data_IF_671910876526
#
_entry.id   IF_671910876526
#
_cell.length_a   1.000
_cell.length_b   1.000
_cell.length_c   1.000
_cell.angle_alpha   90.00
_cell.angle_beta   90.00
_cell.angle_gamma   90.00
#
_symmetry.space_group_name_H-M   'P 1'
#
loop_
_entity.id
_entity.type
_entity.pdbx_description
1 polymer ?
#
# COMPACT_ATOMS: atom_id res chain seq x y z
N UNK A 1 -19.97 -3.15 -10.19
CA UNK A 1 -18.41 -3.74 -9.75
C UNK A 1 -19.05 -3.85 -8.37
N UNK A 2 -18.58 -5.07 -7.87
CA UNK A 2 -18.81 -5.15 -5.93
C UNK A 2 -17.71 -4.78 -5.35
N UNK A 3 -18.06 -3.76 -4.62
CA UNK A 3 -16.95 -3.44 -3.54
C UNK A 3 -16.36 -4.38 -2.80
N UNK A 4 -15.24 -4.78 -2.21
CA UNK A 4 -15.08 -5.71 -1.31
C UNK A 4 -14.83 -5.04 0.13
N UNK A 5 -14.92 -5.84 0.74
CA UNK A 5 -14.99 -5.39 2.23
C UNK A 5 -13.49 -4.98 3.12
N UNK A 6 -13.57 -3.72 3.38
CA UNK A 6 -12.15 -3.02 4.32
C UNK A 6 -12.38 -3.62 5.20
N UNK A 7 -11.00 -4.19 5.90
CA UNK A 7 -11.24 -5.14 7.23
C UNK A 7 -10.94 -3.33 8.25
N UNK A 8 -11.27 -3.74 9.48
CA UNK A 8 -10.50 -2.33 10.26
C UNK A 8 -10.09 -2.95 11.45
N UNK A 9 -8.79 -1.99 11.95
CA UNK A 9 -8.22 -2.30 13.24
C UNK A 9 -9.00 -2.51 14.27
N UNK A 10 -8.63 -3.14 15.11
CA UNK A 10 -8.07 -4.26 14.90
C UNK A 10 -8.08 -5.93 14.96
N UNK A 11 -8.54 -5.92 13.69
CA UNK A 11 -8.72 -6.84 13.23
C UNK A 11 -7.48 -7.73 12.87
N UNK A 12 -6.99 -9.32 13.19
CA UNK A 12 -5.59 -9.80 13.19
C UNK A 12 -5.44 -10.16 11.79
N UNK A 13 -6.50 -10.01 11.10
CA UNK A 13 -6.13 -10.89 9.73
C UNK A 13 -5.24 -9.43 9.02
N UNK A 14 -4.94 -7.91 9.53
CA UNK A 14 -4.48 -7.22 8.98
C UNK A 14 -2.79 -7.45 9.42
N UNK A 15 -2.91 -8.30 10.05
CA UNK A 15 -1.48 -8.20 10.68
C UNK A 15 -0.54 -9.59 9.39
N UNK A 16 -1.37 -10.08 8.93
CA UNK A 16 -0.99 -10.81 8.16
C UNK A 16 0.33 -10.83 7.08
N UNK A 17 1.38 -11.40 6.64
CA UNK A 17 1.88 -11.07 5.90
C UNK A 17 1.54 -11.60 4.57
N UNK A 18 1.49 -10.98 3.60
CA UNK A 18 1.11 -11.47 1.83
C UNK A 18 2.25 -11.72 1.02
N UNK A 19 1.79 -13.21 0.56
CA UNK A 19 2.46 -13.69 -0.17
C UNK A 19 2.50 -13.48 -1.68
N UNK A 20 3.84 -13.57 -2.39
CA UNK A 20 4.18 -12.74 -3.41
C UNK A 20 3.36 -13.64 -4.79
N UNK A 21 2.32 -13.05 -5.50
CA UNK A 21 1.78 -13.06 -6.77
C UNK A 21 2.32 -14.07 -7.89
N UNK A 22 1.50 -15.37 -7.55
CA UNK A 22 2.85 -16.44 -8.81
C UNK A 22 1.81 -16.34 -10.14
N UNK A 23 0.55 -16.03 -10.21
CA UNK A 23 -0.18 -16.63 -11.55
C UNK A 23 -0.45 -15.06 -11.78
N UNK A 24 -0.13 -14.85 -13.49
CA UNK A 24 -0.62 -13.21 -13.95
C UNK A 24 -1.63 -13.43 -14.63
N UNK A 25 -3.22 -13.92 -14.48
CA UNK A 25 -4.61 -14.21 -15.06
C UNK A 25 -4.91 -13.00 -14.75
N UNK A 26 -6.23 -13.34 -15.78
CA UNK A 26 -7.61 -12.99 -15.35
C UNK A 26 -7.89 -12.69 -14.00
N UNK A 27 -8.23 -13.71 -13.29
CA UNK A 27 -8.59 -13.32 -11.52
C UNK A 27 -7.70 -12.49 -11.22
N UNK A 28 -6.40 -12.12 -11.31
CA UNK A 28 -5.35 -11.18 -11.09
C UNK A 28 -6.09 -9.87 -11.23
N UNK A 29 -6.29 -9.27 -12.82
CA UNK A 29 -6.69 -8.37 -12.82
C UNK A 29 -7.99 -7.95 -12.04
N UNK A 30 -9.04 -8.72 -12.19
CA UNK A 30 -10.54 -8.66 -11.53
C UNK A 30 -10.04 -8.42 -10.18
N UNK A 31 -9.57 -8.90 -9.76
CA UNK A 31 -9.05 -8.63 -8.05
C UNK A 31 -8.38 -6.61 -7.74
N UNK A 32 -7.24 -6.69 -9.30
CA UNK A 32 -6.78 -5.35 -9.14
C UNK A 32 -7.92 -4.37 -8.92
N UNK A 33 -9.18 -4.68 -10.64
CA UNK A 33 -10.07 -3.60 -11.10
C UNK A 33 -10.98 -3.76 -9.46
N UNK A 34 -11.40 -4.50 -8.54
CA UNK A 34 -12.31 -4.01 -7.47
C UNK A 34 -11.24 -3.44 -6.14
N UNK A 35 -10.23 -3.84 -6.34
CA UNK A 35 -9.07 -2.98 -5.29
C UNK A 35 -9.36 -1.38 -5.42
N UNK A 36 -9.25 -1.16 -6.85
CA UNK A 36 -9.43 -0.06 -7.54
C UNK A 36 -10.72 0.79 -6.92
N UNK A 37 -12.22 0.04 -7.21
CA UNK A 37 -13.06 0.09 -7.03
C UNK A 37 -13.41 0.67 -5.61
N UNK A 38 -13.20 -0.24 -4.96
CA UNK A 38 -13.02 -0.12 -3.44
C UNK A 38 -12.23 1.09 -2.79
N UNK A 39 -11.11 0.93 -3.44
CA UNK A 39 -10.19 2.46 -2.73
C UNK A 39 -11.15 3.53 -3.13
N UNK A 40 -11.60 3.98 -4.63
CA UNK A 40 -12.71 5.05 -4.82
C UNK A 40 -13.50 5.26 -4.04
N UNK A 41 -14.50 4.09 -4.13
CA UNK A 41 -15.79 4.67 -3.20
C UNK A 41 -15.67 4.46 -1.61
N UNK A 42 -14.37 4.37 -0.80
CA UNK A 42 -13.77 4.39 0.45
C UNK A 42 -13.19 5.86 0.16
N UNK A 43 -13.22 6.71 -0.65
CA UNK A 43 -12.24 7.91 -0.78
C UNK A 43 -10.84 7.83 -0.10
N UNK A 44 -9.97 6.81 -0.69
CA UNK A 44 -8.87 6.70 -0.52
C UNK A 44 -7.77 7.13 -1.83
N UNK A 45 -6.48 6.79 -1.38
CA UNK A 45 -5.66 7.28 -2.17
C UNK A 45 -4.66 6.03 -2.83
N UNK A 46 -4.83 4.99 -1.47
CA UNK A 46 -4.38 3.71 -1.51
C UNK A 46 -4.34 2.69 -0.75
N UNK A 47 -4.46 1.40 -1.41
CA UNK A 47 -4.57 0.38 -0.83
C UNK A 47 -3.94 -1.05 -1.15
N UNK A 48 -4.07 -1.52 -0.06
CA UNK A 48 -3.07 -2.79 -0.49
C UNK A 48 -4.01 -4.17 -0.35
N UNK A 49 -4.00 -5.38 -0.71
CA UNK A 49 -4.84 -6.32 -0.65
C UNK A 49 -4.67 -6.87 0.71
N UNK A 50 -4.32 -6.57 1.29
CA UNK A 50 -4.24 -7.28 3.29
C UNK A 50 -5.26 -6.71 3.50
N UNK A 51 -5.60 -5.41 3.10
CA UNK A 51 -6.37 -4.37 3.82
C UNK A 51 -8.08 -4.85 3.46
N UNK A 52 -8.58 -5.72 2.27
CA UNK A 52 -9.59 -6.54 1.90
C UNK A 52 -9.81 -8.21 2.13
N UNK A 53 -8.62 -8.52 3.03
CA UNK A 53 -8.52 -9.89 3.15
C UNK A 53 -8.09 -10.80 1.61
N UNK A 54 -7.38 -9.74 0.98
CA UNK A 54 -6.72 -10.80 0.09
C UNK A 54 -4.68 -10.74 0.34
N UNK A 55 -4.28 -11.77 0.75
CA UNK A 55 -3.40 -11.66 1.27
C UNK A 55 -2.36 -11.96 0.24
N UNK A 56 -2.11 -11.23 -0.68
CA UNK A 56 -1.42 -11.44 -1.85
C UNK A 56 -0.75 -9.71 -2.25
N UNK A 57 0.81 -9.95 -2.43
CA UNK A 57 1.27 -8.30 -2.87
C UNK A 57 0.85 -7.61 -3.42
N UNK A 58 -0.02 -7.18 -3.33
CA UNK A 58 -0.75 -6.49 -4.60
C UNK A 58 -1.00 -4.86 -4.00
N UNK A 59 -0.90 -3.87 -4.21
CA UNK A 59 -1.37 -2.60 -4.18
C UNK A 59 -2.11 -1.71 -5.04
N UNK A 60 -3.03 -1.07 -4.57
CA UNK A 60 -3.54 0.29 -5.75
C UNK A 60 -3.33 1.60 -5.05
N UNK A 61 -3.11 2.33 -5.95
CA UNK A 61 -2.89 4.02 -5.74
C UNK A 61 -3.58 5.36 -6.73
N UNK A 62 -3.90 5.85 -6.12
CA UNK A 62 -4.35 7.07 -7.11
C UNK A 62 -3.76 8.90 -6.57
N UNK A 63 -2.66 8.90 -6.21
CA UNK A 63 -2.79 10.48 -5.38
C UNK A 63 -3.20 11.31 -6.52
N UNK A 64 -3.01 11.28 -7.36
CA UNK A 64 -3.72 12.62 -8.47
C UNK A 64 -5.49 13.38 -7.86
N UNK A 65 -5.22 14.48 -7.86
CA UNK A 65 -5.95 15.69 -7.24
C UNK A 65 -7.83 14.50 -8.39
N UNK A 66 -7.56 14.48 -9.92
CA UNK A 66 -8.64 14.26 -10.33
C UNK A 66 -9.01 12.65 -10.46
N UNK A 67 -8.63 11.71 -9.91
CA UNK A 67 -8.76 10.47 -9.70
C UNK A 67 -8.81 9.52 -11.05
N UNK A 68 -7.75 9.55 -11.82
CA UNK A 68 -7.71 9.27 -12.79
C UNK A 68 -5.84 9.24 -13.49
N UNK A 69 -5.26 9.19 -12.27
CA UNK A 69 -4.22 8.33 -12.47
C UNK A 69 -3.66 7.00 -11.44
N UNK A 70 -4.38 5.86 -12.22
CA UNK A 70 -3.96 4.75 -11.52
C UNK A 70 -2.97 3.93 -11.59
N UNK A 71 -2.30 3.60 -10.44
CA UNK A 71 -1.24 3.02 -10.56
C UNK A 71 -1.22 1.85 -9.68
N UNK A 72 -1.26 0.24 -10.05
CA UNK A 72 -1.02 -0.70 -9.67
C UNK A 72 0.49 -0.80 -9.29
N UNK A 73 0.72 -1.85 -8.42
CA UNK A 73 1.59 -2.20 -8.07
C UNK A 73 1.64 -4.11 -7.80
N UNK A 74 2.52 -4.77 -8.30
CA UNK A 74 2.37 -6.20 -8.11
C UNK A 74 4.20 -6.37 -7.77
N UNK A 75 4.18 -7.87 -6.55
CA UNK A 75 5.21 -7.67 -5.89
C UNK A 75 6.45 -6.91 -6.10
N UNK A 76 6.11 -5.69 -5.30
CA UNK A 76 6.92 -4.17 -5.26
C UNK A 76 7.49 -5.04 -3.98
N UNK A 77 8.91 -4.11 -4.53
CA UNK A 77 10.05 -4.26 -3.95
C UNK A 77 10.66 -3.30 -3.71
N UNK A 78 11.36 -2.92 -2.75
CA UNK A 78 11.73 -1.39 -2.67
C UNK A 78 13.62 -1.65 -3.04
N UNK A 79 13.58 -1.18 -4.28
CA UNK A 79 15.02 -1.34 -4.22
C UNK A 79 16.06 0.04 -3.89
N UNK A 80 15.58 1.26 -3.50
CA UNK A 80 17.40 2.24 -2.92
C UNK A 80 15.58 3.09 -2.48
N UNK A 81 16.08 3.81 -1.09
CA UNK A 81 16.08 4.85 -0.33
C UNK A 81 16.46 6.17 -0.47
N UNK A 82 16.07 7.16 -0.19
CA UNK A 82 16.69 8.44 0.19
C UNK A 82 17.00 8.54 1.25
N UNK A 83 17.97 9.00 1.39
CA UNK A 83 18.58 9.32 2.69
C UNK A 83 17.77 10.67 3.47
N UNK A 84 17.07 11.75 2.12
CA UNK A 84 16.11 12.38 2.70
C UNK A 84 14.94 12.45 3.55
N UNK A 85 14.47 12.84 4.15
CA UNK A 85 12.92 12.54 4.96
C UNK A 85 11.93 13.85 4.83
N UNK A 86 10.98 13.44 4.35
CA UNK A 86 9.77 13.70 4.80
C UNK A 86 8.55 13.53 5.44
N UNK A 87 8.07 14.43 6.71
CA UNK A 87 6.98 14.15 7.23
C UNK A 87 5.70 14.21 6.93
N UNK A 88 4.65 13.56 6.75
CA UNK A 88 3.69 13.74 6.19
C UNK A 88 2.69 13.03 6.80
N UNK A 89 1.45 13.61 7.22
CA UNK A 89 0.30 13.07 7.71
C UNK A 89 -0.45 11.76 7.43
N UNK A 90 -0.51 10.65 7.68
CA UNK A 90 -1.27 9.30 6.86
C UNK A 90 -2.01 8.87 7.59
N UNK A 91 -3.11 8.91 6.96
CA UNK A 91 -4.16 8.20 6.93
C UNK A 91 -4.30 6.66 6.50
N UNK A 92 -5.77 6.63 6.99
CA UNK A 92 -5.57 4.89 6.68
C UNK A 92 -7.03 4.09 6.39
N UNK A 93 -7.55 3.39 5.45
CA UNK A 93 -8.90 3.36 5.42
C UNK A 93 -9.51 2.02 6.86
N UNK A 94 -8.00 1.44 6.96
CA UNK A 94 -8.58 0.33 8.13
C UNK A 94 -8.31 0.60 9.82
N UNK A 95 -8.05 1.78 9.70
CA UNK A 95 -7.77 2.87 11.47
C UNK A 95 -8.81 4.01 10.52
N UNK A 96 -9.98 4.12 10.22
CA UNK A 96 -10.84 5.38 10.37
C UNK A 96 -10.43 6.66 11.52
N UNK A 97 -10.87 7.42 10.70
CA UNK A 97 -10.70 9.19 11.78
C UNK A 97 -8.84 9.03 12.82
N UNK A 98 -8.00 7.90 12.71
CA UNK A 98 -7.00 7.99 12.98
C UNK A 98 -5.70 8.89 11.76
N UNK A 99 -5.12 9.97 12.53
CA UNK A 99 -3.99 10.44 11.16
C UNK A 99 -2.84 10.54 12.36
N UNK A 100 -1.50 10.51 11.83
CA UNK A 100 -0.56 10.76 12.15
C UNK A 100 0.81 10.82 11.62
N UNK A 101 1.31 12.11 11.89
CA UNK A 101 2.75 12.60 11.16
C UNK A 101 3.80 11.20 11.25
N UNK A 102 4.32 11.11 10.08
CA UNK A 102 5.09 9.54 9.77
C UNK A 102 6.36 10.54 8.96
N UNK A 103 6.91 10.22 9.57
CA UNK A 103 8.91 10.39 8.53
C UNK A 103 9.07 9.19 8.04
N UNK A 104 9.15 9.37 6.54
CA UNK A 104 9.56 8.44 5.36
C UNK A 104 10.80 9.07 4.67
N UNK A 105 11.62 8.00 4.15
CA UNK A 105 12.46 8.14 3.07
C UNK A 105 11.77 9.12 1.81
N UNK A 106 12.17 10.37 1.03
CA UNK A 106 11.27 11.58 0.48
C UNK A 106 11.35 10.49 -0.90
N UNK A 107 12.24 9.79 -1.16
CA UNK A 107 12.22 9.37 -2.83
C UNK A 107 12.65 7.68 -2.58
N UNK A 108 11.87 6.75 -3.44
CA UNK A 108 12.39 5.60 -3.30
C UNK A 108 12.71 5.00 -4.69
N UNK A 109 13.05 4.10 -5.26
CA UNK A 109 12.99 3.43 -6.17
C UNK A 109 12.34 1.68 -6.00
N UNK A 110 11.49 1.44 -6.85
CA UNK A 110 11.05 0.19 -6.64
C UNK A 110 10.97 -0.80 -7.86
N UNK A 111 11.04 -1.79 -7.72
CA UNK A 111 10.74 -2.99 -8.19
C UNK A 111 9.28 -3.75 -8.45
N UNK A 112 8.87 -3.75 -9.77
CA UNK A 112 6.92 -4.70 -9.59
C UNK A 112 7.23 -5.26 -11.09
N UNK A 113 6.02 -5.48 -11.17
CA UNK A 113 5.45 -6.30 -12.44
C UNK A 113 4.00 -5.68 -13.03
N UNK A 114 3.71 -6.16 -13.90
CA UNK A 114 2.77 -5.69 -14.74
C UNK A 114 1.69 -6.62 -14.96
N UNK A 115 0.92 -6.64 -15.08
CA UNK A 115 -0.34 -7.68 -15.41
C UNK A 115 0.18 -9.14 -16.55
N UNK A 116 1.21 -8.86 -17.06
CA UNK A 116 1.98 -10.16 -17.63
C UNK A 116 3.06 -10.81 -17.09
N UNK A 117 3.36 -9.98 -15.84
CA UNK A 117 4.25 -10.46 -14.94
C UNK A 117 5.75 -9.63 -15.95
N UNK A 118 5.80 -8.69 -16.27
CA UNK A 118 6.94 -8.37 -17.00
C UNK A 118 7.42 -7.57 -15.93
N UNK A 119 8.83 -6.83 -15.47
CA UNK A 119 9.52 -6.17 -14.45
C UNK A 119 9.29 -4.70 -15.24
N UNK A 120 9.15 -3.68 -13.90
CA UNK A 120 9.14 -2.72 -14.42
C UNK A 120 10.08 -2.07 -13.16
N UNK A 121 10.98 -0.74 -13.22
CA UNK A 121 11.11 0.02 -12.71
C UNK A 121 10.38 0.99 -12.18
N UNK A 122 10.40 1.84 -11.20
CA UNK A 122 9.51 2.95 -11.27
C UNK A 122 9.86 3.85 -9.81
N UNK A 123 10.22 4.80 -10.31
CA UNK A 123 11.00 5.97 -9.45
C UNK A 123 9.80 6.74 -8.69
N UNK A 124 9.97 7.03 -7.78
CA UNK A 124 8.85 7.77 -6.62
C UNK A 124 9.33 9.12 -5.79
N UNK A 125 8.76 9.96 -5.77
CA UNK A 125 8.86 10.77 -4.13
C UNK A 125 7.63 11.40 -4.16
N UNK A 126 7.76 12.48 -2.99
CA UNK A 126 6.53 13.11 -2.19
C UNK A 126 5.68 12.54 -1.83
N UNK A 127 4.43 12.79 -2.39
CA UNK A 127 2.86 11.64 -1.57
C UNK A 127 2.96 10.06 -2.15
N UNK A 128 3.41 10.14 -3.62
CA UNK A 128 3.89 8.76 -4.00
C UNK A 128 4.12 7.92 -3.07
N UNK A 129 5.57 8.25 -3.38
CA UNK A 129 6.75 7.89 -2.53
C UNK A 129 5.92 7.05 -1.21
N UNK A 130 5.59 8.15 -0.15
CA UNK A 130 5.28 7.74 1.23
C UNK A 130 3.49 7.00 0.77
N UNK A 131 3.27 7.23 0.15
CA UNK A 131 1.77 6.19 -0.05
C UNK A 131 2.56 4.71 -0.69
N UNK A 132 3.13 4.83 -1.10
CA UNK A 132 4.28 3.20 -1.90
C UNK A 132 4.87 2.14 -0.53
N UNK A 133 5.32 3.46 0.47
CA UNK A 133 5.87 2.85 1.51
C UNK A 133 4.88 2.42 3.06
N UNK A 134 3.84 3.38 2.69
CA UNK A 134 2.59 2.82 3.45
C UNK A 134 2.05 1.85 3.23
N UNK A 135 1.73 1.45 1.68
CA UNK A 135 0.95 0.29 1.07
C UNK A 135 1.69 -0.61 1.59
N UNK A 136 3.27 -0.43 1.33
CA UNK A 136 4.03 -1.81 1.46
C UNK A 136 3.59 -2.56 2.90
N UNK A 137 4.70 -1.62 3.91
CA UNK A 137 3.76 -1.76 5.53
C UNK A 137 2.74 -2.72 5.33
N UNK A 138 1.58 -2.28 4.97
CA UNK A 138 0.71 -2.96 4.85
C UNK A 138 0.66 -4.63 4.55
N UNK A 139 1.37 -4.66 3.64
CA UNK A 139 1.84 -6.08 3.07
C UNK A 139 2.49 -7.42 3.92
N UNK A 140 3.56 -6.35 4.83
CA UNK A 140 4.16 -7.06 5.78
C UNK A 140 3.55 -6.90 7.16
N UNK A 141 1.93 -6.57 7.35
CA UNK A 141 1.33 -6.45 8.41
C UNK A 141 1.58 -6.03 9.35
N UNK A 142 2.34 -4.82 8.89
CA UNK A 142 2.35 -3.40 9.76
C UNK A 142 1.41 -1.80 9.66
N UNK A 143 0.57 -1.77 10.62
CA UNK A 143 0.17 -0.17 10.85
C UNK A 143 0.49 0.55 10.78
N UNK A 144 -0.13 1.83 10.59
CA UNK A 144 0.45 3.52 10.60
C UNK A 144 1.14 3.71 12.43
N UNK A 145 0.24 2.79 13.37
CA UNK A 145 0.46 3.19 14.75
C UNK A 145 1.53 2.25 14.87
N UNK A 146 1.83 1.41 14.03
CA UNK A 146 3.53 0.91 14.55
C UNK A 146 4.15 1.48 13.89
N UNK A 147 4.26 2.20 12.92
CA UNK A 147 5.44 2.99 12.12
C UNK A 147 6.13 4.25 12.50
N UNK A 148 4.70 4.41 13.67
CA UNK A 148 4.62 5.81 15.01
C UNK A 148 5.86 5.46 15.83
N UNK A 149 5.60 4.00 16.73
CA UNK A 149 6.45 3.90 17.46
C UNK A 149 7.71 3.39 17.21
N UNK A 150 8.11 2.65 15.94
CA UNK A 150 8.98 2.17 15.74
C UNK A 150 10.22 2.47 15.92
N UNK A 151 10.35 3.54 15.81
CA UNK A 151 11.30 4.95 15.69
C UNK A 151 11.95 4.67 17.55
N UNK A 152 10.90 4.70 18.76
CA UNK A 152 11.47 4.08 19.86
C UNK A 152 12.04 3.07 20.45
N UNK A 153 12.32 2.43 18.92
CA UNK A 153 12.28 0.55 19.44
C UNK A 153 11.69 -0.07 20.46
N UNK A 154 10.60 0.20 20.25
CA UNK A 154 9.48 -0.40 21.39
C UNK A 154 9.01 -1.88 21.05
N UNK A 155 8.85 -1.47 19.55
CA UNK A 155 7.92 -2.21 18.77
C UNK A 155 8.41 -3.67 18.56
N UNK A 156 9.33 -4.06 17.97
CA UNK A 156 10.05 -4.79 17.80
C UNK A 156 9.66 -5.84 19.16
N UNK A 157 9.45 -5.39 19.77
CA UNK A 157 9.19 -6.10 21.30
C UNK A 157 7.61 -6.90 21.24
#
# INVERSE_FOLDING_TARGET
MKKLEVLHFPDPRLRKIAQPVKNFDKDLKNIIDRMFFTMYEEKGIGLAATQVNIHKRIIVIDVSEKKNEKLYLINPEILSLSDDKDSMEEGCLSVPGFYESVERPKKIKILTYDYDGKEIELDADGLLSTCIQHEIDHLNGKLIIEAREEPQGILGQ
#
